data_IF_941180960060
#
_entry.id   IF_941180960060
#
_cell.length_a   1.000
_cell.length_b   1.000
_cell.length_c   1.000
_cell.angle_alpha   90.00
_cell.angle_beta   90.00
_cell.angle_gamma   90.00
#
_symmetry.space_group_name_H-M   'P 1'
#
loop_
_entity.id
_entity.type
_entity.pdbx_description
1 polymer ?
#
# COMPACT_ATOMS: atom_id res chain seq x y z
N UNK A 1 4.52 3.86 -29.74
CA UNK A 1 3.95 2.74 -31.06
C UNK A 1 3.24 1.37 -29.82
N UNK A 2 2.34 0.90 -29.97
CA UNK A 2 1.95 -0.08 -29.42
C UNK A 2 1.95 -1.45 -30.12
N UNK A 3 3.11 -2.05 -29.55
CA UNK A 3 3.31 -4.02 -29.96
C UNK A 3 2.69 -4.35 -29.20
N UNK A 4 2.12 -5.47 -30.04
CA UNK A 4 1.16 -6.08 -29.84
C UNK A 4 1.98 -7.67 -29.02
N UNK A 5 1.84 -8.04 -28.06
CA UNK A 5 2.05 -9.17 -27.53
C UNK A 5 1.14 -10.13 -27.51
N UNK A 6 1.74 -11.01 -28.39
CA UNK A 6 1.03 -12.56 -29.24
C UNK A 6 1.07 -13.25 -27.85
N UNK A 7 2.05 -13.28 -26.48
CA UNK A 7 1.80 -14.15 -25.41
C UNK A 7 2.40 -13.23 -24.71
N UNK A 8 1.84 -13.42 -22.96
CA UNK A 8 2.32 -12.93 -21.62
C UNK A 8 1.76 -14.44 -20.81
N UNK A 9 2.97 -14.47 -19.83
CA UNK A 9 3.34 -15.38 -18.70
C UNK A 9 3.49 -14.35 -17.59
N UNK A 10 2.68 -15.04 -16.45
CA UNK A 10 2.66 -13.97 -15.51
C UNK A 10 2.33 -15.24 -14.44
N UNK A 11 3.09 -15.21 -13.16
CA UNK A 11 3.30 -15.69 -12.23
C UNK A 11 3.40 -14.90 -11.21
N UNK A 12 3.12 -15.35 -9.55
CA UNK A 12 3.06 -14.62 -8.65
C UNK A 12 2.49 -15.40 -7.17
N UNK A 13 3.22 -14.82 -6.09
CA UNK A 13 2.59 -15.66 -4.67
C UNK A 13 2.05 -14.55 -4.02
N UNK A 14 0.88 -14.83 -3.28
CA UNK A 14 -0.06 -13.73 -2.54
C UNK A 14 -0.41 -14.38 -1.09
N UNK A 15 0.16 -14.02 -0.31
CA UNK A 15 -0.28 -14.28 1.35
C UNK A 15 -0.65 -12.76 2.34
N UNK A 16 -2.26 -13.40 2.07
CA UNK A 16 -2.62 -12.62 3.43
C UNK A 16 -2.94 -13.22 4.71
N UNK A 17 -2.86 -12.70 6.04
CA UNK A 17 -2.97 -13.06 7.33
C UNK A 17 -3.68 -12.15 8.44
N UNK A 18 -4.67 -12.47 9.43
CA UNK A 18 -5.22 -11.78 10.13
C UNK A 18 -5.44 -12.50 11.23
N UNK A 19 -4.56 -12.13 12.42
CA UNK A 19 -4.87 -12.66 13.84
C UNK A 19 -5.42 -11.42 14.81
N UNK A 20 -6.49 -11.99 15.92
CA UNK A 20 -6.35 -11.99 17.06
C UNK A 20 -5.81 -11.97 18.12
N UNK A 21 -4.69 -10.93 18.95
CA UNK A 21 -3.99 -11.22 19.83
C UNK A 21 -4.20 -11.43 21.76
N UNK A 22 -5.71 -11.21 21.24
CA UNK A 22 -6.78 -11.65 23.00
C UNK A 22 -6.41 -12.31 23.46
N UNK A 23 -5.93 -13.85 23.40
CA UNK A 23 -5.17 -14.57 24.38
C UNK A 23 -4.06 -14.70 24.71
N UNK A 24 -3.45 -14.24 23.93
CA UNK A 24 -1.78 -14.08 24.08
C UNK A 24 -1.68 -12.92 24.40
N UNK A 25 -2.26 -11.93 24.77
CA UNK A 25 -1.11 -10.68 25.26
C UNK A 25 -2.38 -10.11 26.89
N UNK A 26 -1.07 -9.53 27.64
CA UNK A 26 -2.34 -9.22 28.99
C UNK A 26 -3.16 -8.12 28.28
N UNK A 27 -3.50 -7.05 27.69
CA UNK A 27 -4.84 -6.60 27.01
C UNK A 27 -5.62 -7.01 25.86
N UNK A 28 -7.12 -6.86 26.27
CA UNK A 28 -7.31 -7.35 24.95
C UNK A 28 -7.78 -6.19 23.89
N UNK A 29 -8.18 -6.36 22.48
CA UNK A 29 -8.14 -5.53 21.65
C UNK A 29 -7.42 -5.38 20.58
N UNK A 30 -5.99 -5.95 20.80
CA UNK A 30 -4.77 -5.86 19.82
C UNK A 30 -5.10 -6.85 18.69
N UNK A 31 -5.16 -6.31 17.57
CA UNK A 31 -5.11 -6.97 15.75
C UNK A 31 -4.00 -6.65 15.20
N UNK A 32 -3.72 -7.51 14.43
CA UNK A 32 -3.00 -7.38 13.07
C UNK A 32 -3.50 -8.34 11.88
N UNK A 33 -2.97 -7.12 10.87
CA UNK A 33 -2.87 -8.13 9.68
C UNK A 33 -1.70 -7.43 9.00
N UNK A 34 -1.07 -8.88 8.12
CA UNK A 34 0.15 -8.48 7.01
C UNK A 34 -0.93 -9.23 5.64
N UNK A 35 -0.30 -8.53 4.76
CA UNK A 35 -0.79 -8.81 3.07
C UNK A 35 0.49 -8.91 2.20
N UNK A 36 0.72 -9.40 1.57
CA UNK A 36 2.12 -9.29 0.75
C UNK A 36 1.68 -9.81 -0.63
N UNK A 37 1.71 -9.07 -1.74
CA UNK A 37 2.07 -10.01 -3.51
C UNK A 37 3.29 -9.92 -4.01
N UNK A 38 3.97 -10.87 -4.42
CA UNK A 38 4.89 -10.99 -5.60
C UNK A 38 4.16 -11.24 -6.64
N UNK A 39 4.99 -10.99 -7.97
CA UNK A 39 4.42 -11.19 -9.03
C UNK A 39 5.33 -10.47 -10.45
N UNK A 40 5.81 -11.68 -11.01
CA UNK A 40 6.54 -11.47 -12.02
C UNK A 40 6.01 -11.99 -13.45
N UNK A 41 6.04 -11.27 -14.68
CA UNK A 41 5.84 -11.42 -15.87
C UNK A 41 6.44 -11.23 -16.74
N UNK A 42 6.64 -11.89 -18.04
CA UNK A 42 7.10 -12.38 -19.57
C UNK A 42 6.27 -11.85 -20.22
N UNK A 43 7.10 -11.27 -21.53
CA UNK A 43 6.15 -11.73 -22.77
C UNK A 43 6.51 -13.19 -23.26
N UNK A 44 6.16 -12.95 -24.82
CA UNK A 44 7.11 -14.50 -25.57
C UNK A 44 8.02 -14.62 -25.91
N UNK A 45 8.76 -13.55 -25.65
CA UNK A 45 10.03 -13.35 -25.40
C UNK A 45 11.31 -13.29 -24.49
N UNK A 46 10.16 -13.46 -23.68
CA UNK A 46 10.70 -13.71 -22.36
C UNK A 46 11.70 -12.17 -21.56
N UNK A 47 11.34 -11.46 -21.98
CA UNK A 47 11.03 -9.93 -22.10
C UNK A 47 10.12 -9.09 -20.99
N UNK A 48 10.48 -9.03 -19.62
CA UNK A 48 9.48 -8.15 -18.70
C UNK A 48 8.45 -7.90 -18.74
N UNK A 49 7.50 -8.01 -18.04
CA UNK A 49 6.27 -7.07 -18.52
C UNK A 49 6.48 -5.64 -17.76
N UNK A 50 6.31 -4.41 -17.99
CA UNK A 50 6.12 -3.07 -17.71
C UNK A 50 4.67 -3.13 -16.89
N UNK A 51 4.09 -3.50 -17.13
CA UNK A 51 2.23 -3.42 -16.63
C UNK A 51 2.33 -4.21 -15.07
N UNK A 52 3.33 -5.28 -14.73
CA UNK A 52 3.23 -6.03 -13.46
C UNK A 52 4.11 -4.84 -12.76
N UNK A 53 3.18 -4.87 -11.35
CA UNK A 53 4.30 -4.10 -10.00
C UNK A 53 5.19 -4.74 -9.57
N UNK A 54 6.06 -3.73 -8.91
CA UNK A 54 6.87 -4.02 -7.90
C UNK A 54 6.37 -4.92 -6.73
N UNK A 55 6.28 -5.66 -6.06
CA UNK A 55 6.22 -6.33 -5.04
C UNK A 55 5.50 -5.24 -3.76
N UNK A 56 4.65 -5.84 -3.16
CA UNK A 56 4.41 -4.72 -2.06
C UNK A 56 3.58 -5.78 -0.54
N UNK A 57 3.57 -4.65 0.38
CA UNK A 57 3.38 -5.64 1.77
C UNK A 57 2.86 -4.54 2.80
N UNK A 58 1.29 -5.05 2.69
CA UNK A 58 0.60 -3.89 3.47
C UNK A 58 0.74 -4.79 4.99
N UNK A 59 1.58 -4.26 5.89
CA UNK A 59 1.03 -5.10 7.49
C UNK A 59 0.09 -3.77 8.51
N UNK A 60 -0.50 -4.13 8.96
CA UNK A 60 -1.72 -3.01 10.10
C UNK A 60 -1.90 -4.09 11.35
N UNK A 61 -0.75 -3.12 12.27
CA UNK A 61 -1.34 -2.90 13.97
C UNK A 61 -2.80 -2.13 14.65
N UNK A 62 -3.39 -2.88 14.91
CA UNK A 62 -4.84 -2.30 15.45
C UNK A 62 -4.67 -2.49 16.95
N UNK A 63 -5.41 -1.45 17.71
CA UNK A 63 -5.73 -1.70 19.17
C UNK A 63 -6.88 -0.73 18.99
N UNK A 64 -8.26 -1.84 19.43
CA UNK A 64 -9.82 -1.36 19.47
C UNK A 64 -9.75 -1.68 21.49
N UNK A 65 -9.98 -0.39 21.82
CA UNK A 65 -10.89 -0.75 23.69
C UNK A 65 -11.93 -0.52 23.77
N UNK A 66 -12.27 -1.41 25.01
CA UNK A 66 -13.56 -1.36 25.67
C UNK A 66 -13.67 0.02 26.09
N UNK A 67 -13.32 0.94 25.86
CA UNK A 67 -13.72 2.57 25.88
C UNK A 67 -14.14 2.91 24.89
N UNK A 68 -14.67 2.58 23.55
CA UNK A 68 -15.21 2.73 22.41
C UNK A 68 -14.13 3.68 21.36
N UNK A 69 -13.02 3.42 21.56
CA UNK A 69 -11.88 4.26 20.97
C UNK A 69 -11.11 3.09 20.22
N UNK A 70 -10.13 3.26 19.16
CA UNK A 70 -9.62 2.32 18.24
C UNK A 70 -8.70 3.22 17.47
N UNK A 71 -7.31 2.51 17.33
CA UNK A 71 -6.45 2.79 16.31
C UNK A 71 -5.88 2.19 16.00
N UNK A 72 -5.33 2.38 14.35
CA UNK A 72 -4.34 1.51 13.83
C UNK A 72 -3.24 2.14 13.28
N UNK A 73 -2.06 1.42 12.84
CA UNK A 73 -0.79 1.76 12.66
C UNK A 73 -0.97 0.83 11.01
N UNK A 74 -0.66 1.66 10.02
CA UNK A 74 -0.94 1.00 8.37
C UNK A 74 0.95 1.28 8.07
N UNK A 75 1.49 0.17 7.24
CA UNK A 75 2.82 0.50 6.85
C UNK A 75 2.36 -0.40 5.76
N UNK A 76 2.54 0.70 4.13
CA UNK A 76 3.05 0.06 3.14
C UNK A 76 3.95 0.00 2.70
N UNK A 77 4.38 -0.80 2.37
CA UNK A 77 5.88 -1.11 1.37
C UNK A 77 5.45 -1.39 -0.39
N UNK A 78 6.11 -0.38 -0.95
CA UNK A 78 6.43 -1.10 -2.26
C UNK A 78 8.04 -1.46 -2.54
N UNK A 79 8.22 -1.88 -3.31
CA UNK A 79 9.52 -2.20 -4.06
C UNK A 79 10.17 -1.81 -4.75
N UNK A 80 11.21 -1.27 -5.11
CA UNK A 80 11.63 -0.73 -6.13
C UNK A 80 11.13 -1.61 -7.50
N UNK A 81 11.21 -0.84 -8.39
CA UNK A 81 11.52 -1.62 -10.11
C UNK A 81 12.65 -1.27 -10.47
N UNK A 82 13.20 -1.93 -10.21
CA UNK A 82 14.84 -1.81 -11.21
C UNK A 82 14.50 -1.77 -12.83
N UNK A 83 15.73 -1.34 -13.36
CA UNK A 83 16.03 -1.34 -14.76
C UNK A 83 16.05 -2.67 -15.38
N UNK A 84 16.83 -3.62 -14.94
CA UNK A 84 16.39 -4.93 -15.39
C UNK A 84 14.94 -5.16 -15.97
N UNK A 85 14.08 -5.09 -14.30
CA UNK A 85 12.42 -5.36 -14.91
C UNK A 85 11.81 -4.36 -15.80
N UNK A 86 12.41 -4.12 -16.53
CA UNK A 86 11.60 -2.83 -17.43
C UNK A 86 12.05 -3.17 -19.19
N UNK A 87 10.94 -3.76 -19.89
CA UNK A 87 11.18 -3.93 -20.80
C UNK A 87 11.25 -2.36 -22.03
N UNK A 88 12.16 -1.20 -21.30
CA UNK A 88 12.16 -0.28 -22.11
C UNK A 88 13.63 0.29 -21.40
N UNK A 89 14.98 0.54 -22.40
CA UNK A 89 15.95 1.38 -21.92
C UNK A 89 15.92 3.16 -21.58
N UNK A 90 14.45 3.35 -22.21
CA UNK A 90 14.30 4.80 -21.65
C UNK A 90 13.58 4.84 -20.46
N UNK A 91 12.78 4.46 -19.92
CA UNK A 91 11.78 4.02 -18.80
C UNK A 91 12.41 4.31 -17.41
N UNK A 92 12.28 5.37 -16.75
CA UNK A 92 12.87 5.45 -15.31
C UNK A 92 12.60 4.49 -14.33
N UNK A 93 13.64 3.52 -13.64
CA UNK A 93 13.07 3.06 -12.69
C UNK A 93 12.69 3.83 -11.41
N UNK A 94 12.29 3.05 -10.48
CA UNK A 94 11.22 3.63 -9.32
C UNK A 94 12.11 2.93 -7.83
N UNK A 95 12.11 3.83 -6.98
CA UNK A 95 12.78 3.30 -5.99
C UNK A 95 11.86 2.64 -4.88
N UNK A 96 11.65 2.06 -3.79
CA UNK A 96 11.23 1.57 -3.37
C UNK A 96 11.19 2.38 -2.11
N UNK A 97 9.62 2.21 -1.43
CA UNK A 97 8.84 3.00 -0.85
C UNK A 97 8.29 2.66 0.16
N UNK A 98 8.47 3.17 1.86
CA UNK A 98 7.28 2.54 2.72
C UNK A 98 6.96 4.34 3.13
N UNK A 99 4.95 3.87 3.56
CA UNK A 99 4.30 4.66 3.73
C UNK A 99 3.86 4.73 5.29
N UNK A 100 3.99 5.50 6.34
CA UNK A 100 3.49 4.84 7.37
C UNK A 100 2.37 5.55 7.40
N UNK A 101 0.95 5.23 7.73
CA UNK A 101 -0.38 6.07 8.38
C UNK A 101 -0.52 5.80 9.58
N UNK A 102 -1.57 6.19 10.36
CA UNK A 102 -1.99 6.35 11.57
C UNK A 102 -3.27 6.95 12.05
N UNK A 103 -4.50 6.33 11.90
CA UNK A 103 -5.63 6.00 12.33
C UNK A 103 -6.52 6.01 13.34
N UNK A 104 -7.24 6.68 13.65
CA UNK A 104 -7.72 6.40 14.90
C UNK A 104 -9.53 6.81 14.71
N UNK A 105 -10.26 6.11 15.57
CA UNK A 105 -11.64 6.45 15.98
C UNK A 105 -12.29 6.78 17.36
N UNK A 106 -13.65 7.10 17.49
CA UNK A 106 -13.68 7.44 18.88
C UNK A 106 -15.60 7.30 18.37
N UNK A 107 -16.20 6.01 19.50
CA UNK A 107 -17.34 6.23 19.64
C UNK A 107 -17.90 7.37 21.06
N UNK A 108 -18.17 8.45 21.01
CA UNK A 108 -18.52 9.28 22.64
C UNK A 108 -19.79 8.67 23.28
N UNK A 109 -20.87 8.43 21.70
CA UNK A 109 -22.00 7.82 21.94
C UNK A 109 -22.50 6.74 20.90
N UNK A 110 -23.41 5.65 21.20
CA UNK A 110 -23.72 4.75 20.13
C UNK A 110 -23.67 5.23 18.43
N UNK A 111 -24.93 5.99 18.85
CA UNK A 111 -25.00 6.67 17.47
C UNK A 111 -24.06 7.57 16.57
N UNK A 112 -22.82 7.77 16.66
CA UNK A 112 -22.16 8.90 16.36
C UNK A 112 -20.07 8.22 16.69
N UNK A 113 -19.76 8.33 15.07
CA UNK A 113 -18.07 7.50 14.98
C UNK A 113 -17.59 9.00 14.45
N UNK A 114 -16.31 9.08 15.82
CA UNK A 114 -15.45 10.93 14.67
C UNK A 114 -14.36 9.52 14.33
N UNK A 115 -13.40 9.85 13.48
CA UNK A 115 -12.56 9.61 12.54
C UNK A 115 -11.44 10.70 12.45
N UNK A 116 -10.17 10.31 12.69
CA UNK A 116 -9.05 11.11 12.04
C UNK A 116 -7.96 10.64 11.74
N UNK A 117 -7.33 10.74 10.67
CA UNK A 117 -6.16 9.93 10.08
C UNK A 117 -5.09 10.97 9.82
N UNK A 118 -3.93 10.80 10.04
CA UNK A 118 -2.66 11.51 9.48
C UNK A 118 -2.14 10.42 8.24
N UNK A 119 -2.27 10.40 7.41
CA UNK A 119 -1.53 9.67 6.41
C UNK A 119 0.10 10.08 5.62
N UNK A 120 0.60 9.11 5.43
CA UNK A 120 2.34 9.20 5.26
C UNK A 120 2.98 10.11 6.07
N UNK A 121 2.70 9.43 7.02
CA UNK A 121 3.42 9.99 8.70
C UNK A 121 5.22 10.98 8.31
N UNK A 122 5.42 9.79 7.37
CA UNK A 122 7.19 10.11 7.31
C UNK A 122 7.35 11.20 6.14
N UNK A 123 6.33 11.56 5.54
CA UNK A 123 6.48 12.50 4.33
C UNK A 123 7.29 11.99 3.40
N UNK A 124 7.06 10.71 2.90
CA UNK A 124 7.48 9.54 1.72
C UNK A 124 7.18 10.58 0.62
N UNK A 125 7.98 11.06 -0.05
CA UNK A 125 7.90 11.30 -1.68
C UNK A 125 8.22 10.12 -2.35
N UNK A 126 7.29 9.63 -3.12
CA UNK A 126 7.24 8.40 -3.59
C UNK A 126 6.32 8.41 -4.85
N UNK A 127 6.61 7.46 -6.29
CA UNK A 127 5.68 7.37 -7.44
C UNK A 127 4.79 5.81 -7.48
N UNK A 128 3.90 5.88 -7.62
CA UNK A 128 2.85 4.54 -8.12
C UNK A 128 3.64 3.76 -9.52
N UNK A 129 4.20 2.90 -9.90
CA UNK A 129 4.25 2.26 -11.04
C UNK A 129 3.84 2.56 -12.07
N UNK A 130 2.47 1.99 -11.77
CA UNK A 130 1.09 2.40 -12.93
C UNK A 130 1.10 3.93 -13.42
N UNK A 131 1.27 4.73 -12.61
CA UNK A 131 1.65 6.37 -12.81
C UNK A 131 2.47 6.62 -13.66
N UNK A 132 3.47 5.90 -13.61
CA UNK A 132 4.73 6.02 -14.20
C UNK A 132 5.65 5.22 -14.94
N UNK A 133 5.04 4.25 -15.41
CA UNK A 133 5.90 3.39 -16.21
C UNK A 133 6.00 3.09 -17.47
N UNK A 134 5.31 4.76 -18.05
CA UNK A 134 5.77 5.07 -19.34
C UNK A 134 6.13 6.05 -19.60
N UNK A 135 7.05 6.27 -18.71
CA UNK A 135 8.25 8.03 -18.45
C UNK A 135 9.77 8.30 -18.85
N UNK A 136 10.46 8.73 -19.66
CA UNK A 136 11.00 8.50 -19.69
C UNK A 136 11.81 9.77 -19.05
N UNK A 137 11.80 10.39 -18.70
CA UNK A 137 11.99 12.00 -17.36
C UNK A 137 11.23 11.73 -16.30
N UNK A 138 11.94 11.88 -15.03
CA UNK A 138 11.46 12.59 -14.07
C UNK A 138 10.19 13.70 -14.04
N UNK A 139 9.23 13.69 -13.28
CA UNK A 139 8.30 14.57 -13.40
C UNK A 139 7.69 14.38 -11.78
N UNK A 140 7.86 15.13 -10.87
CA UNK A 140 7.96 15.35 -9.48
C UNK A 140 6.02 16.17 -9.43
N UNK A 141 5.32 16.17 -10.43
CA UNK A 141 3.88 16.25 -10.21
C UNK A 141 3.12 14.89 -10.57
N UNK A 142 3.95 14.07 -10.31
CA UNK A 142 3.13 12.47 -10.44
C UNK A 142 3.45 11.94 -9.14
N UNK A 143 4.07 12.14 -8.40
CA UNK A 143 4.33 11.77 -6.63
C UNK A 143 3.28 11.84 -6.31
N UNK A 144 3.05 10.79 -5.23
CA UNK A 144 2.08 10.54 -4.42
C UNK A 144 1.63 11.54 -3.27
N UNK A 145 0.66 12.05 -2.81
CA UNK A 145 0.18 13.06 -1.90
C UNK A 145 1.89 11.95 -0.80
N UNK A 146 2.04 13.79 -0.76
CA UNK A 146 2.87 13.87 0.66
C UNK A 146 2.20 13.64 1.97
N UNK A 147 2.58 14.13 3.18
CA UNK A 147 1.59 14.23 4.71
C UNK A 147 0.59 14.86 4.43
N UNK A 148 -0.80 14.09 4.54
CA UNK A 148 -2.03 14.34 4.97
C UNK A 148 -2.94 13.94 5.81
N UNK A 149 -3.71 14.91 6.33
CA UNK A 149 -4.80 14.64 7.14
C UNK A 149 -6.32 14.31 7.09
N UNK A 150 -7.18 13.61 7.48
CA UNK A 150 -9.04 13.82 7.49
C UNK A 150 -9.08 13.52 8.51
N UNK A 151 -10.49 13.86 8.75
CA UNK A 151 -11.09 14.09 9.85
C UNK A 151 -12.80 14.01 9.53
N UNK A 152 -13.42 12.87 9.97
CA UNK A 152 -15.06 12.36 9.67
C UNK A 152 -15.61 12.31 10.72
N UNK A 153 -17.19 12.66 10.42
CA UNK A 153 -18.02 12.44 11.46
C UNK A 153 -19.06 11.22 11.01
N UNK A 154 -19.46 10.20 11.18
CA UNK A 154 -20.72 9.49 10.72
C UNK A 154 -21.58 9.46 11.94
N UNK A 155 -22.86 9.57 11.70
CA UNK A 155 -23.86 9.59 12.51
C UNK A 155 -24.89 8.53 12.21
N UNK A 156 -25.63 7.91 12.58
CA UNK A 156 -26.29 6.57 12.48
C UNK A 156 -28.03 6.63 13.00
N UNK A 157 -28.81 6.74 12.48
CA UNK A 157 -30.41 6.95 13.01
C UNK A 157 -31.20 5.79 12.88
#
# INVERSE_FOLDING_TARGET
>A
QYVNIGKATIKGIEFSNQLSWNQSMPIEGFSSRVAAAYTEGEDGNNNPLNSVNPWNLVAGFNYDSEQNWGTTLTINYTASKDKSDINDDKVLPISAATVVDITAYYKPIKDLTLRAGLFNVTDEEYYNWNDVRDLQTENKDLTQAGRNWSITAKYEF
#
